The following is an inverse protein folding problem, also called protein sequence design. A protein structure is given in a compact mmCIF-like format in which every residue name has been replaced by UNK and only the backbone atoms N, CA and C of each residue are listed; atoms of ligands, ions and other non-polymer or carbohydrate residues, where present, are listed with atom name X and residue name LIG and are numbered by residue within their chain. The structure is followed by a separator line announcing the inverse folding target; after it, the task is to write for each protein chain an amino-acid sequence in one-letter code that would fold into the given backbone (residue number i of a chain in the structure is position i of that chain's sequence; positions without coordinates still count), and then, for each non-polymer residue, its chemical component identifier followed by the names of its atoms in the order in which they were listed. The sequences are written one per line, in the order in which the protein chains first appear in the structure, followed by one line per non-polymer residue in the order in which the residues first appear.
data_IF_905018711868
#
_entry.id   IF_905018711868
#
_cell.length_a   1.000
_cell.length_b   1.000
_cell.length_c   1.000
_cell.angle_alpha   90.00
_cell.angle_beta   90.00
_cell.angle_gamma   90.00
#
_symmetry.space_group_name_H-M   'P 1'
#
loop_
_entity.id
_entity.type
_entity.pdbx_description
1 polymer ?
#
# COMPACT_ATOMS: atom_id res chain seq x y z
N UNK A 1 2.95 25.85 9.36
CA UNK A 1 3.27 24.75 11.07
C UNK A 1 4.02 23.40 10.34
N UNK A 2 5.26 23.33 10.56
CA UNK A 2 6.38 22.04 10.42
C UNK A 2 5.56 20.75 11.51
N UNK A 3 5.39 19.74 10.07
CA UNK A 3 4.61 18.56 10.90
C UNK A 3 5.98 18.22 10.88
N UNK A 4 5.85 17.75 12.19
CA UNK A 4 7.10 16.94 12.78
C UNK A 4 7.27 15.31 12.12
N UNK A 5 8.24 15.40 11.08
CA UNK A 5 8.23 13.84 10.87
C UNK A 5 8.71 12.84 12.27
N UNK A 6 7.59 11.82 12.27
CA UNK A 6 7.62 10.84 13.41
C UNK A 6 8.87 9.76 12.82
N UNK A 7 9.04 9.60 12.11
CA UNK A 7 10.09 8.76 11.22
C UNK A 7 11.67 9.11 11.42
N UNK A 8 12.31 8.63 12.27
CA UNK A 8 14.20 8.60 11.99
C UNK A 8 14.30 8.65 10.54
N UNK A 9 14.08 7.93 9.51
CA UNK A 9 14.62 8.32 8.03
C UNK A 9 13.62 8.79 7.32
N UNK A 10 14.20 9.71 6.08
CA UNK A 10 13.05 10.04 5.41
C UNK A 10 12.65 8.95 4.49
N UNK A 11 13.42 7.97 3.65
CA UNK A 11 13.52 7.26 2.82
C UNK A 11 13.01 5.85 3.52
N UNK A 12 11.96 5.11 3.70
CA UNK A 12 11.82 3.66 4.47
C UNK A 12 11.19 2.75 3.51
N UNK A 13 12.29 1.74 3.11
CA UNK A 13 11.37 0.58 2.29
C UNK A 13 10.39 0.19 2.39
N UNK A 14 9.26 -0.50 1.33
CA UNK A 14 8.22 -1.20 1.27
C UNK A 14 8.72 -2.65 2.14
N UNK A 15 8.05 -3.03 2.95
CA UNK A 15 8.15 -4.69 3.31
C UNK A 15 7.82 -5.63 2.37
N UNK A 16 8.02 -5.24 1.09
CA UNK A 16 7.77 -6.29 0.35
C UNK A 16 8.81 -6.25 -0.92
N UNK A 17 9.81 -5.49 -0.78
CA UNK A 17 11.44 -5.85 -1.31
C UNK A 17 11.46 -7.19 -1.32
N UNK A 18 12.54 -7.80 -1.95
CA UNK A 18 12.77 -9.17 -1.76
C UNK A 18 14.62 -9.07 -1.30
N UNK A 19 14.96 -7.94 -1.85
CA UNK A 19 16.70 -8.23 -2.04
C UNK A 19 17.17 -6.86 -0.51
N UNK A 20 18.83 -6.76 -0.21
CA UNK A 20 18.90 -6.66 0.70
C UNK A 20 19.38 -4.94 0.09
N UNK A 21 19.19 -4.57 -1.30
CA UNK A 21 18.64 -3.08 -1.76
C UNK A 21 17.84 -3.20 -2.23
N UNK A 22 16.47 -2.41 -1.52
CA UNK A 22 15.40 -2.10 -1.34
C UNK A 22 15.18 -1.19 -2.74
N UNK A 23 14.68 -1.07 -4.02
CA UNK A 23 13.76 -0.56 -5.02
C UNK A 23 13.16 0.65 -4.69
N UNK A 24 12.38 -0.12 -3.94
CA UNK A 24 11.01 0.60 -3.56
C UNK A 24 10.10 1.10 -2.15
N UNK A 25 10.75 2.61 -2.38
CA UNK A 25 10.62 3.54 -1.14
C UNK A 25 9.59 4.02 -0.86
N UNK A 26 9.22 4.42 0.37
CA UNK A 26 8.05 5.77 0.79
C UNK A 26 8.95 6.77 1.21
N UNK A 27 9.09 8.04 0.36
CA UNK A 27 9.64 9.26 1.08
C UNK A 27 8.43 9.85 1.67
N UNK A 28 8.81 9.28 3.23
CA UNK A 28 7.60 9.44 4.55
C UNK A 28 8.10 11.91 4.85
N UNK A 29 8.88 11.84 4.30
CA UNK A 29 7.86 13.35 4.00
C UNK A 29 7.11 14.44 2.70
N UNK A 30 7.22 13.47 1.82
CA UNK A 30 6.13 13.47 0.85
C UNK A 30 4.70 14.19 1.35
N UNK A 31 3.63 15.02 0.56
CA UNK A 31 2.99 15.34 1.46
C UNK A 31 1.67 14.20 1.85
N UNK A 32 1.38 14.26 3.25
CA UNK A 32 0.44 13.00 3.81
C UNK A 32 -0.68 12.55 3.01
N UNK A 33 -1.12 13.92 2.21
CA UNK A 33 -2.15 13.43 1.25
C UNK A 33 -2.09 12.63 0.56
N UNK A 34 -1.14 12.86 -0.46
CA UNK A 34 -0.32 12.11 -1.58
C UNK A 34 0.16 10.50 -1.25
N UNK A 35 0.58 10.50 0.13
CA UNK A 35 0.52 9.45 0.62
C UNK A 35 -0.33 8.18 0.90
N UNK A 36 -1.38 9.03 1.43
CA UNK A 36 -2.91 8.80 1.66
C UNK A 36 -3.31 7.86 0.61
N UNK A 37 -3.17 8.98 -1.07
CA UNK A 37 -4.35 8.62 -2.07
C UNK A 37 -3.44 7.56 -2.94
N UNK A 38 -2.02 7.53 -2.31
CA UNK A 38 -1.64 6.47 -2.81
C UNK A 38 -1.51 5.07 -2.33
N UNK A 39 -1.47 4.95 -1.05
CA UNK A 39 -2.35 3.98 -0.24
C UNK A 39 -3.53 3.37 -0.57
N UNK A 40 -4.78 4.20 -1.00
CA UNK A 40 -6.02 3.90 -1.06
C UNK A 40 -5.72 3.37 -2.67
N UNK A 41 -5.05 4.16 -3.54
CA UNK A 41 -5.49 3.54 -4.82
C UNK A 41 -4.82 1.58 -5.11
N UNK A 42 -3.86 1.58 -3.92
CA UNK A 42 -3.44 0.26 -3.95
C UNK A 42 -4.43 -0.76 -3.11
N UNK A 43 -4.68 -0.23 -2.10
CA UNK A 43 -5.92 -1.09 -1.66
C UNK A 43 -7.24 -1.45 -2.30
N UNK A 44 -7.33 0.06 -2.98
CA UNK A 44 -8.90 -0.27 -3.73
C UNK A 44 -8.56 -1.46 -4.94
N UNK A 45 -7.26 -0.84 -5.39
CA UNK A 45 -6.78 -2.40 -6.76
C UNK A 45 -6.80 -3.48 -6.04
N UNK A 46 -6.44 -4.01 -4.97
CA UNK A 46 -6.31 -4.94 -4.60
C UNK A 46 -7.79 -5.67 -4.11
N UNK A 47 -8.62 -4.38 -4.06
CA UNK A 47 -10.31 -4.85 -3.81
C UNK A 47 -10.57 -5.83 -5.15
N UNK A 48 -10.35 -4.89 -5.79
CA UNK A 48 -11.17 -5.01 -7.22
C UNK A 48 -10.62 -6.29 -7.92
N UNK A 49 -9.25 -6.38 -7.98
CA UNK A 49 -8.37 -7.64 -8.13
C UNK A 49 -9.31 -8.93 -7.62
N UNK A 50 -9.50 -8.56 -5.93
CA UNK A 50 -10.00 -9.73 -5.31
C UNK A 50 -11.42 -10.10 -5.32
N UNK A 51 -12.38 -8.53 -5.83
CA UNK A 51 -13.03 -8.94 -6.21
C UNK A 51 -13.37 -10.13 -7.50
N UNK A 52 -12.50 -9.93 -9.03
CA UNK A 52 -12.34 -10.33 -9.68
C UNK A 52 -11.57 -12.10 -9.48
N UNK A 53 -10.68 -12.28 -8.58
CA UNK A 53 -10.49 -13.66 -8.78
C UNK A 53 -11.99 -14.67 -7.78
N UNK A 54 -12.28 -13.78 -6.92
CA UNK A 54 -13.76 -14.38 -6.43
C UNK A 54 -14.76 -14.44 -7.89
N UNK A 55 -15.42 -13.38 -8.21
CA UNK A 55 -16.23 -14.23 -9.53
C UNK A 55 -15.93 -14.45 -10.57
N UNK A 56 -14.35 -14.93 -10.74
CA UNK A 56 -14.16 -16.22 -11.82
C UNK A 56 -13.84 -17.49 -11.06
N UNK A 57 -13.47 -17.48 -10.03
CA UNK A 57 -13.88 -18.83 -9.08
C UNK A 57 -15.18 -19.74 -9.67
N UNK A 58 -14.25 -20.69 -10.65
CA UNK A 58 -15.09 -22.04 -10.68
C UNK A 58 -15.37 -22.59 -11.53
N UNK A 59 -15.53 -22.05 -12.55
CA UNK A 59 -15.41 -22.09 -14.27
C UNK A 59 -15.06 -22.21 -15.40
N UNK A 60 -14.40 -21.46 -14.99
CA UNK A 60 -13.44 -20.79 -16.41
C UNK A 60 -11.96 -20.76 -16.17
N UNK A 61 -11.68 -20.33 -14.98
CA UNK A 61 -10.51 -19.62 -15.02
C UNK A 61 -9.45 -21.10 -14.68
N UNK A 62 -7.79 -20.75 -15.45
CA UNK A 62 -6.76 -21.71 -15.40
C UNK A 62 -6.45 -21.47 -13.93
N UNK A 63 -6.26 -22.65 -13.18
CA UNK A 63 -5.73 -23.05 -11.77
C UNK A 63 -4.44 -22.25 -11.33
N UNK A 64 -3.63 -22.16 -12.62
CA UNK A 64 -2.14 -21.34 -12.30
C UNK A 64 -2.78 -20.13 -12.21
N UNK A 65 -3.51 -19.68 -12.99
CA UNK A 65 -3.66 -17.97 -12.43
C UNK A 65 -3.95 -17.77 -11.11
N UNK A 66 -4.19 -18.44 -10.42
CA UNK A 66 -4.92 -18.17 -8.38
C UNK A 66 -3.19 -17.64 -8.03
N UNK A 67 -2.27 -18.71 -7.72
CA UNK A 67 -1.39 -18.17 -7.07
C UNK A 67 -0.57 -16.56 -7.45
N UNK A 68 -0.27 -16.34 -8.88
CA UNK A 68 -0.09 -15.35 -9.78
C UNK A 68 -1.11 -14.16 -9.21
N UNK A 69 -2.14 -14.42 -9.35
CA UNK A 69 -3.15 -13.13 -8.49
C UNK A 69 -2.95 -13.15 -7.35
N UNK A 70 -3.05 -14.38 -5.95
CA UNK A 70 -2.75 -14.28 -4.69
C UNK A 70 -1.57 -13.78 -4.75
N UNK A 71 -0.37 -13.48 -5.37
CA UNK A 71 0.99 -12.71 -4.85
C UNK A 71 0.47 -11.32 -5.45
N UNK A 72 -0.27 -10.79 -6.52
CA UNK A 72 -0.33 -9.89 -6.42
C UNK A 72 -1.25 -8.92 -5.52
N UNK A 73 -2.14 -9.60 -5.43
CA UNK A 73 -3.24 -9.27 -4.08
C UNK A 73 -2.17 -9.09 -3.01
N UNK A 74 -1.94 -9.88 -2.50
CA UNK A 74 -0.41 -10.13 -0.81
C UNK A 74 0.57 -8.39 -1.72
N UNK A 75 1.10 -8.04 -2.71
CA UNK A 75 1.78 -7.27 -2.87
C UNK A 75 1.38 -5.38 -2.94
N UNK A 76 -0.09 -5.23 -3.31
CA UNK A 76 -0.54 -4.43 -3.12
C UNK A 76 -1.58 -4.38 -2.18
N UNK A 77 -2.17 -5.15 -1.30
CA UNK A 77 -2.20 -4.91 -0.02
C UNK A 77 -0.82 -5.18 0.83
N UNK A 78 0.42 -5.43 1.04
CA UNK A 78 1.10 -4.99 1.87
C UNK A 78 1.73 -3.52 1.39
N UNK A 79 2.03 -3.02 0.29
CA UNK A 79 2.30 -2.02 -0.17
C UNK A 79 1.70 -0.48 0.45
N UNK A 80 -0.10 -0.75 0.34
CA UNK A 80 -0.89 -0.04 0.61
C UNK A 80 -1.34 0.23 1.97
N UNK A 81 -0.92 -1.13 2.79
CA UNK A 81 -0.50 -0.95 4.50
C UNK A 81 0.81 -0.32 4.78
N UNK A 82 1.54 -0.30 4.06
CA UNK A 82 2.97 0.10 4.43
C UNK A 82 2.69 1.70 4.18
N UNK A 83 1.90 2.40 3.09
CA UNK A 83 1.93 3.62 2.99
C UNK A 83 0.66 4.64 3.82
N UNK A 84 -0.17 3.72 4.20
CA UNK A 84 -1.29 3.77 5.38
C UNK A 84 -0.54 3.94 6.91
N UNK A 85 -0.02 3.03 7.08
CA UNK A 85 1.20 3.50 8.22
C UNK A 85 1.53 4.90 8.54
N UNK A 86 2.55 5.17 7.25
CA UNK A 86 3.06 6.69 7.06
C UNK A 86 2.45 7.35 6.88
N UNK A 87 0.92 7.86 6.22
CA UNK A 87 -0.15 8.60 6.21
C UNK A 87 -0.24 8.83 7.33
N UNK A 88 -0.91 7.83 8.18
CA UNK A 88 -1.27 8.08 9.61
C UNK A 88 -0.64 8.72 9.92
N UNK A 89 0.61 8.34 10.98
CA UNK A 89 1.54 8.78 11.23
C UNK A 89 1.83 10.38 11.50
N UNK A 90 1.80 10.69 9.92
CA UNK A 90 2.64 12.56 9.38
C UNK A 90 0.94 12.93 9.86
N UNK A 91 -0.19 11.91 9.70
CA UNK A 91 -1.70 12.67 9.98
C UNK A 91 -1.92 12.62 11.59
N UNK A 92 -1.06 12.53 12.57
CA UNK A 92 -1.68 12.27 13.87
C UNK A 92 -1.58 13.66 14.53
N UNK A 93 -1.38 14.61 13.34
CA UNK A 93 -1.96 15.96 14.22
C UNK A 93 -3.51 16.55 13.28
N UNK A 94 -3.68 15.56 12.77
CA UNK A 94 -5.02 15.87 11.43
C UNK A 94 -6.06 15.56 12.04
N UNK A 95 -7.00 16.67 12.71
CA UNK A 95 -8.70 16.83 12.86
C UNK A 95 -9.17 16.57 11.78
N UNK A 96 -10.22 15.95 11.78
CA UNK A 96 -11.16 16.15 10.43
C UNK A 96 -11.87 17.52 10.97
N UNK A 97 -12.01 18.18 9.54
CA UNK A 97 -12.77 19.56 9.45
C UNK A 97 -14.05 19.29 10.30
N UNK A 98 -14.30 20.26 11.06
CA UNK A 98 -15.68 20.32 11.87
C UNK A 98 -17.12 21.30 10.71
#
# INVERSE_FOLDING_TARGET
MTTLNPFPNRYRPLQTNLTDSPPLIIDTEANPQDILEAALQRIRASGDLLKTLHCQCFKNGDVEDIPHITHALYLLTQDGCDLLKVAQQRMMGWKAPT
#
